data_IF_763442396379
#
_entry.id   IF_763442396379
#
_cell.length_a   1.000
_cell.length_b   1.000
_cell.length_c   1.000
_cell.angle_alpha   90.00
_cell.angle_beta   90.00
_cell.angle_gamma   90.00
#
_symmetry.space_group_name_H-M   'P 1'
#
loop_
_entity.id
_entity.type
_entity.pdbx_description
1 polymer ?
#
# COMPACT_ATOMS: atom_id res chain seq x y z
N UNK A 1 22.27 22.13 -9.81
CA UNK A 1 21.78 22.17 -11.02
C UNK A 1 21.02 23.00 -11.15
N UNK A 2 21.02 24.08 -11.98
CA UNK A 2 20.20 25.23 -12.24
C UNK A 2 18.81 24.69 -12.63
N UNK A 3 17.81 25.15 -12.21
CA UNK A 3 16.42 24.71 -12.75
C UNK A 3 16.34 25.47 -13.82
N UNK A 4 15.55 25.35 -15.12
CA UNK A 4 15.39 25.67 -16.38
C UNK A 4 14.21 27.41 -15.65
N UNK A 5 13.68 26.90 -14.77
CA UNK A 5 12.90 27.96 -14.46
C UNK A 5 13.73 29.57 -13.65
N UNK A 6 14.94 29.06 -13.11
CA UNK A 6 15.73 29.91 -12.43
C UNK A 6 16.39 30.34 -13.50
N UNK A 7 17.20 29.69 -14.93
CA UNK A 7 17.57 30.23 -15.53
C UNK A 7 16.78 31.14 -16.55
N UNK A 8 15.28 31.36 -16.64
CA UNK A 8 14.39 31.90 -16.94
C UNK A 8 14.32 33.56 -16.51
N UNK A 9 14.61 33.18 -15.02
CA UNK A 9 14.83 34.30 -13.65
C UNK A 9 15.52 35.33 -14.41
N UNK A 10 17.15 34.46 -14.36
CA UNK A 10 18.26 35.25 -14.52
C UNK A 10 17.77 35.87 -15.71
N UNK A 11 17.60 35.30 -17.04
CA UNK A 11 17.73 36.23 -18.35
C UNK A 11 17.04 37.08 -18.43
N UNK A 12 15.54 37.22 -17.42
CA UNK A 12 14.50 38.42 -17.51
C UNK A 12 15.09 39.29 -16.69
N UNK A 13 16.10 38.92 -15.75
CA UNK A 13 16.24 40.20 -14.43
C UNK A 13 17.19 40.71 -15.30
N UNK A 14 18.36 40.32 -16.27
CA UNK A 14 19.85 40.62 -16.70
C UNK A 14 19.59 41.67 -17.73
N UNK A 15 18.34 40.77 -18.92
CA UNK A 15 17.83 41.70 -19.58
C UNK A 15 17.13 43.06 -19.44
N UNK A 16 16.41 43.29 -18.57
CA UNK A 16 16.32 44.58 -17.77
C UNK A 16 17.04 45.57 -17.04
N UNK A 17 18.03 44.76 -16.18
CA UNK A 17 19.38 45.64 -15.89
C UNK A 17 20.26 46.40 -17.35
N UNK A 18 20.39 45.58 -17.90
CA UNK A 18 21.82 45.49 -18.97
C UNK A 18 21.22 46.03 -20.22
N UNK A 19 19.92 45.96 -20.46
CA UNK A 19 19.19 46.10 -21.71
C UNK A 19 19.56 45.53 -23.45
N UNK A 20 19.89 44.67 -23.06
CA UNK A 20 20.51 43.40 -23.93
C UNK A 20 19.71 42.54 -24.57
N UNK A 21 19.65 42.51 -25.48
CA UNK A 21 18.89 41.60 -26.54
C UNK A 21 18.34 40.04 -25.69
N UNK A 22 17.58 39.56 -25.74
CA UNK A 22 16.67 38.29 -25.14
C UNK A 22 18.18 36.79 -25.87
N UNK A 23 18.07 37.20 -27.31
CA UNK A 23 18.68 36.46 -28.33
C UNK A 23 20.11 36.24 -28.05
N UNK A 24 21.04 37.37 -27.15
CA UNK A 24 22.63 37.78 -26.79
C UNK A 24 22.47 37.06 -25.23
N UNK A 25 21.47 36.77 -24.66
CA UNK A 25 21.13 36.41 -23.10
C UNK A 25 21.51 34.94 -23.48
N UNK A 26 20.19 34.73 -24.10
CA UNK A 26 20.01 32.73 -24.17
C UNK A 26 21.42 32.06 -24.69
N UNK A 27 22.42 33.16 -25.77
CA UNK A 27 23.43 32.47 -26.17
C UNK A 27 24.41 32.54 -25.01
N UNK A 28 24.41 33.21 -24.04
CA UNK A 28 25.72 33.16 -22.96
C UNK A 28 25.28 32.70 -22.11
N UNK A 29 24.30 32.42 -21.84
CA UNK A 29 23.63 31.51 -20.50
C UNK A 29 23.15 29.85 -21.17
N UNK A 30 23.73 29.64 -22.40
CA UNK A 30 23.66 28.44 -22.60
C UNK A 30 21.75 27.62 -22.64
N UNK A 31 20.92 28.70 -23.18
CA UNK A 31 19.27 28.34 -23.25
C UNK A 31 18.75 28.44 -24.07
N UNK A 32 17.96 27.75 -24.83
CA UNK A 32 17.03 27.73 -25.87
C UNK A 32 16.12 29.54 -25.38
N UNK A 33 15.97 29.98 -26.68
CA UNK A 33 15.08 30.89 -26.80
C UNK A 33 13.59 30.14 -26.40
N UNK A 34 13.07 29.43 -27.14
CA UNK A 34 11.88 28.65 -26.96
C UNK A 34 11.43 28.20 -25.46
N UNK A 35 12.65 27.38 -25.31
CA UNK A 35 12.35 27.46 -23.39
C UNK A 35 12.77 29.18 -22.62
N UNK A 36 12.93 29.92 -23.22
CA UNK A 36 12.94 31.11 -22.29
C UNK A 36 11.44 31.78 -22.80
N UNK A 37 10.84 31.60 -23.93
CA UNK A 37 9.19 32.07 -24.14
C UNK A 37 8.32 30.66 -23.81
N UNK A 38 8.71 29.58 -22.78
CA UNK A 38 7.64 28.96 -22.32
C UNK A 38 6.80 29.25 -21.32
N UNK A 39 5.80 29.43 -21.51
CA UNK A 39 4.72 29.55 -20.42
C UNK A 39 3.73 28.29 -20.17
N UNK A 40 4.28 27.85 -18.48
CA UNK A 40 3.01 26.91 -18.57
C UNK A 40 1.73 27.44 -18.96
N UNK A 41 0.97 26.35 -19.97
CA UNK A 41 -0.60 26.59 -20.25
C UNK A 41 -1.70 26.25 -19.87
N UNK A 42 -1.09 25.39 -18.46
CA UNK A 42 -1.91 24.47 -17.57
C UNK A 42 -1.72 24.94 -16.40
N UNK A 43 -2.75 25.72 -15.40
CA UNK A 43 -3.18 25.73 -14.20
C UNK A 43 -2.91 24.67 -13.14
N UNK A 44 -1.77 23.93 -12.15
CA UNK A 44 -1.97 23.15 -11.87
C UNK A 44 -2.41 23.29 -10.14
N UNK A 45 -3.39 24.48 -9.91
CA UNK A 45 -3.50 25.25 -8.50
C UNK A 45 -4.82 24.11 -8.04
N UNK A 46 -5.77 23.23 -9.01
CA UNK A 46 -6.60 22.63 -8.02
C UNK A 46 -6.18 20.93 -7.97
N UNK A 47 -5.29 20.85 -9.03
CA UNK A 47 -4.45 19.52 -8.83
C UNK A 47 -3.71 19.48 -6.78
N UNK A 48 -2.94 20.40 -7.29
CA UNK A 48 -2.08 20.98 -6.13
C UNK A 48 -3.15 20.72 -4.42
N UNK A 49 -4.21 21.38 -4.86
CA UNK A 49 -4.99 21.26 -3.58
C UNK A 49 -5.52 19.69 -3.28
N UNK A 50 -6.27 19.30 -4.37
CA UNK A 50 -6.92 17.76 -4.34
C UNK A 50 -5.50 16.92 -3.94
N UNK A 51 -4.21 16.60 -4.12
CA UNK A 51 -3.12 16.56 -3.79
C UNK A 51 -3.14 16.10 -2.28
N UNK A 52 -2.86 17.38 -1.57
CA UNK A 52 -2.82 18.00 -0.85
C UNK A 52 -3.61 17.58 0.55
N UNK A 53 -5.19 17.54 -0.17
CA UNK A 53 -6.11 16.45 0.87
C UNK A 53 -6.05 15.07 0.63
N UNK A 54 -5.47 14.89 -0.09
CA UNK A 54 -5.53 12.75 -0.45
C UNK A 54 -4.26 13.27 0.53
N UNK A 55 -2.97 13.35 0.41
CA UNK A 55 -1.91 13.29 1.47
C UNK A 55 -2.05 13.93 3.02
N UNK A 56 -2.99 14.03 3.00
CA UNK A 56 -3.91 14.67 4.79
C UNK A 56 -4.14 13.78 4.98
N UNK A 57 -5.47 13.39 4.04
CA UNK A 57 -6.24 11.97 4.31
C UNK A 57 -5.36 10.40 4.64
N UNK A 58 -4.53 10.42 3.83
CA UNK A 58 -3.60 9.38 3.70
C UNK A 58 -1.96 9.45 4.15
N UNK A 59 -1.48 9.94 5.00
CA UNK A 59 -0.70 10.30 5.40
C UNK A 59 1.06 8.88 5.04
N UNK A 60 0.35 8.09 4.98
CA UNK A 60 1.45 6.99 4.25
C UNK A 60 1.71 6.65 3.30
N UNK A 61 0.44 7.62 2.51
CA UNK A 61 0.65 6.95 0.65
C UNK A 61 1.75 7.86 -0.07
N UNK A 62 2.54 7.21 -0.38
CA UNK A 62 3.47 7.69 -1.44
C UNK A 62 2.64 8.26 -2.69
N UNK A 63 3.32 9.21 -3.38
CA UNK A 63 2.77 9.71 -4.97
C UNK A 63 2.17 8.75 -5.73
N UNK A 64 2.89 7.12 -5.89
CA UNK A 64 1.80 6.15 -6.68
C UNK A 64 0.90 5.80 -5.92
N UNK A 65 0.66 5.42 -4.94
CA UNK A 65 -1.18 4.95 -4.53
C UNK A 65 -1.98 6.54 -4.38
N UNK A 66 -1.52 7.91 -4.27
CA UNK A 66 -2.04 9.01 -4.32
C UNK A 66 -2.30 9.12 -5.96
N UNK A 67 -1.54 8.95 -6.83
CA UNK A 67 -1.79 8.53 -8.37
C UNK A 67 -2.80 7.93 -8.37
N UNK A 68 -2.89 6.27 -8.20
CA UNK A 68 -4.26 5.79 -8.78
C UNK A 68 -5.22 6.23 -7.75
N UNK A 69 -5.52 6.76 -6.83
CA UNK A 69 -6.40 7.66 -6.70
C UNK A 69 -7.03 8.67 -7.19
N UNK A 70 -6.33 9.39 -7.17
CA UNK A 70 -6.54 10.59 -8.51
C UNK A 70 -7.09 10.00 -10.10
N UNK A 71 -6.27 9.17 -10.49
CA UNK A 71 -6.69 8.89 -11.41
C UNK A 71 -8.25 8.20 -11.18
N UNK A 72 -8.69 7.54 -9.81
CA UNK A 72 -9.66 6.61 -10.06
C UNK A 72 -10.78 7.62 -9.92
N UNK A 73 -10.67 9.27 -9.21
CA UNK A 73 -11.36 10.60 -9.56
C UNK A 73 -11.76 10.98 -10.37
N UNK A 74 -11.09 10.01 -11.77
CA UNK A 74 -11.22 11.05 -12.99
C UNK A 74 -10.23 12.07 -13.45
N UNK A 75 -8.84 12.10 -12.64
CA UNK A 75 -7.68 12.70 -13.03
C UNK A 75 -6.69 12.54 -14.22
N UNK A 76 -6.71 12.53 -15.08
CA UNK A 76 -5.73 12.14 -16.09
C UNK A 76 -4.09 13.30 -16.39
N UNK A 77 -3.92 12.14 -15.26
CA UNK A 77 -2.62 12.50 -14.92
C UNK A 77 -1.15 12.12 -15.29
N UNK A 78 -0.18 12.48 -15.54
CA UNK A 78 1.33 11.55 -15.91
C UNK A 78 2.06 11.54 -14.79
N UNK A 79 1.96 10.46 -14.15
CA UNK A 79 2.59 9.95 -13.29
C UNK A 79 4.01 11.08 -12.44
N UNK A 80 4.74 11.42 -13.49
CA UNK A 80 6.05 12.14 -13.95
C UNK A 80 5.88 13.52 -13.03
N UNK A 81 4.80 14.20 -13.53
CA UNK A 81 4.04 15.05 -13.36
C UNK A 81 3.96 15.61 -11.77
N UNK A 82 3.02 14.45 -11.78
CA UNK A 82 2.38 14.09 -10.64
C UNK A 82 3.87 14.06 -9.37
N UNK A 83 4.37 12.95 -9.69
CA UNK A 83 6.09 13.05 -8.59
C UNK A 83 6.51 14.41 -8.81
N UNK A 84 6.28 15.56 -9.36
CA UNK A 84 7.09 16.68 -9.61
C UNK A 84 6.44 17.41 -8.12
N UNK A 85 5.14 17.80 -8.66
CA UNK A 85 4.17 18.24 -7.95
C UNK A 85 4.32 18.31 -6.21
N UNK A 86 4.33 16.53 -6.16
CA UNK A 86 4.61 16.07 -5.24
C UNK A 86 5.61 16.49 -3.96
N UNK A 87 6.73 16.50 -4.92
CA UNK A 87 8.42 16.80 -4.54
C UNK A 87 8.01 18.57 -3.99
N UNK A 88 7.26 18.88 -4.83
CA UNK A 88 7.54 20.94 -4.89
C UNK A 88 6.48 21.52 -3.54
N UNK A 89 5.53 20.34 -3.45
CA UNK A 89 4.40 20.40 -2.03
C UNK A 89 5.39 19.75 -0.53
N UNK A 90 6.25 19.16 -0.77
CA UNK A 90 6.85 18.74 0.59
C UNK A 90 6.30 17.51 1.19
N UNK A 91 5.27 16.49 0.78
CA UNK A 91 4.68 15.71 0.78
C UNK A 91 4.98 14.35 1.22
N UNK A 92 7.15 14.08 0.87
CA UNK A 92 7.35 12.99 0.52
C UNK A 92 7.37 11.97 2.31
N UNK A 93 6.66 11.01 1.62
CA UNK A 93 6.61 10.26 3.05
C UNK A 93 8.26 9.38 3.50
N UNK A 94 8.05 9.67 4.86
CA UNK A 94 9.52 9.35 5.46
C UNK A 94 9.81 7.85 4.94
N UNK A 95 10.72 7.43 4.60
CA UNK A 95 10.94 5.39 4.33
C UNK A 95 11.55 4.97 5.52
N UNK A 96 11.19 4.13 6.58
CA UNK A 96 12.37 3.51 7.74
C UNK A 96 13.63 3.18 6.38
N UNK A 97 14.44 3.27 7.03
CA UNK A 97 15.57 2.89 6.22
C UNK A 97 15.60 1.13 7.05
N UNK A 98 15.33 0.37 6.44
CA UNK A 98 15.86 -1.03 7.39
C UNK A 98 17.07 -1.47 7.03
N UNK A 99 17.32 -2.29 8.23
CA UNK A 99 19.23 -2.48 8.61
C UNK A 99 18.80 -3.62 7.02
N UNK A 100 20.36 -3.66 6.58
CA UNK A 100 20.81 -4.87 5.55
C UNK A 100 20.82 -6.26 6.18
N UNK A 101 19.99 -7.04 6.29
CA UNK A 101 20.37 -8.65 6.91
C UNK A 101 20.71 -9.15 5.83
N UNK A 102 21.98 -10.00 6.17
CA UNK A 102 22.34 -11.08 4.99
C UNK A 102 21.35 -12.24 4.62
N UNK A 103 21.26 -12.84 3.95
CA UNK A 103 19.57 -13.44 2.63
C UNK A 103 20.48 -14.78 2.86
N UNK A 104 19.93 -15.18 3.99
CA UNK A 104 20.41 -16.92 3.63
C UNK A 104 19.19 -17.68 2.79
N UNK A 105 19.60 -19.10 2.78
CA UNK A 105 18.66 -19.79 1.71
C UNK A 105 17.74 -20.13 2.57
N UNK A 106 16.32 -19.41 1.87
CA UNK A 106 15.25 -19.48 2.22
C UNK A 106 14.05 -21.01 1.85
N UNK A 107 13.60 -21.30 2.23
CA UNK A 107 12.67 -22.30 2.05
C UNK A 107 11.55 -21.90 1.94
N UNK A 108 10.73 -21.18 0.77
CA UNK A 108 9.52 -20.58 0.69
C UNK A 108 8.17 -21.70 0.95
N UNK A 109 7.23 -21.52 1.81
CA UNK A 109 6.56 -22.25 1.50
C UNK A 109 5.20 -22.08 0.03
N UNK A 110 5.13 -23.12 -0.75
CA UNK A 110 4.01 -22.29 -2.03
C UNK A 110 3.51 -21.32 -1.75
N UNK A 111 3.23 -21.35 -2.81
CA UNK A 111 2.38 -19.59 -2.64
C UNK A 111 1.63 -20.17 -2.98
N UNK A 112 0.02 -19.38 -2.34
CA UNK A 112 -0.79 -19.18 -2.56
C UNK A 112 -1.79 -19.09 -3.93
N UNK A 113 -2.29 -19.91 -4.68
CA UNK A 113 -2.86 -20.40 -5.96
C UNK A 113 -4.09 -19.87 -6.26
N UNK A 114 -5.17 -20.05 -5.15
CA UNK A 114 -6.74 -19.88 -5.20
C UNK A 114 -7.08 -18.88 -3.73
N UNK A 115 -8.03 -18.61 -3.85
CA UNK A 115 -8.79 -18.14 -3.01
C UNK A 115 -9.01 -19.21 -1.59
N UNK A 116 -9.17 -18.80 -0.46
CA UNK A 116 -8.67 -20.06 0.68
C UNK A 116 -7.83 -20.68 0.58
N UNK A 117 -6.74 -21.20 -0.22
CA UNK A 117 -5.51 -22.17 -0.36
C UNK A 117 -5.09 -21.94 1.30
N UNK A 118 -4.46 -20.96 1.60
CA UNK A 118 -3.64 -20.14 2.71
C UNK A 118 -4.27 -18.83 3.34
N UNK A 119 -4.16 -19.54 4.53
CA UNK A 119 -4.84 -18.07 5.72
C UNK A 119 -3.59 -17.87 6.43
N UNK A 120 -3.04 -16.63 7.04
CA UNK A 120 -2.13 -16.47 7.76
C UNK A 120 -2.52 -15.74 8.89
N UNK A 121 -2.17 -16.17 10.21
CA UNK A 121 -2.57 -16.00 11.30
C UNK A 121 -1.37 -14.91 12.02
N UNK A 122 -1.49 -13.98 12.76
CA UNK A 122 -0.38 -13.44 13.45
C UNK A 122 -1.27 -12.47 14.63
N UNK A 123 -0.67 -12.13 15.75
CA UNK A 123 -1.00 -10.92 17.01
C UNK A 123 0.12 -9.93 16.89
N UNK A 124 -0.82 -8.67 17.35
CA UNK A 124 -0.48 -7.92 17.45
C UNK A 124 -0.62 -7.48 18.50
N UNK A 125 -0.48 -5.96 19.30
CA UNK A 125 -0.41 -5.70 20.61
C UNK A 125 -0.53 -4.08 20.60
N UNK A 126 -1.54 -3.48 21.25
CA UNK A 126 -1.20 -2.23 21.62
C UNK A 126 -1.47 -1.59 22.67
N UNK A 127 -1.92 -0.08 23.30
CA UNK A 127 -2.02 0.10 24.40
C UNK A 127 -3.38 0.78 23.97
N UNK A 128 -4.40 1.12 25.43
CA UNK A 128 -5.42 1.67 25.49
C UNK A 128 -4.92 3.15 26.16
N UNK A 129 -5.82 4.21 26.04
CA UNK A 129 -5.34 5.68 26.93
C UNK A 129 -5.05 5.77 28.12
N UNK A 130 -5.91 4.94 28.44
CA UNK A 130 -5.89 4.06 30.45
C UNK A 130 -4.80 3.24 30.33
N UNK A 131 -3.68 2.99 29.41
CA UNK A 131 -2.73 2.54 29.42
C UNK A 131 -2.60 0.76 29.92
N UNK A 132 -4.53 0.31 30.09
CA UNK A 132 -4.10 -1.23 29.61
C UNK A 132 -3.73 -1.56 28.49
N UNK A 133 -3.43 -3.13 28.53
CA UNK A 133 -2.59 -3.83 27.17
C UNK A 133 -4.17 -4.06 25.89
N UNK A 134 -4.13 -4.02 25.02
CA UNK A 134 -5.41 -5.09 24.23
C UNK A 134 -4.16 -5.83 23.06
N UNK A 135 -5.06 -7.27 22.80
CA UNK A 135 -4.23 -7.48 21.57
C UNK A 135 -4.90 -7.09 20.14
N UNK A 136 -4.33 -7.82 18.85
CA UNK A 136 -5.14 -7.64 18.23
C UNK A 136 -4.57 -9.27 17.11
N UNK A 137 -5.42 -10.01 16.90
CA UNK A 137 -5.04 -11.14 16.05
C UNK A 137 -5.97 -11.10 14.46
N UNK A 138 -4.95 -10.98 13.66
CA UNK A 138 -4.97 -10.66 12.33
C UNK A 138 -4.89 -11.67 11.41
N UNK A 139 -6.01 -11.98 10.64
CA UNK A 139 -6.27 -12.73 9.72
C UNK A 139 -6.10 -12.47 8.41
N UNK A 140 -5.60 -13.59 7.12
CA UNK A 140 -5.46 -13.29 6.24
C UNK A 140 -4.91 -13.99 4.77
N UNK A 141 -5.85 -14.09 3.80
CA UNK A 141 -6.09 -14.79 3.24
C UNK A 141 -4.91 -14.59 1.65
N UNK A 142 -3.45 -14.95 1.74
CA UNK A 142 -2.51 -14.92 0.87
C UNK A 142 -2.63 -14.53 -0.37
N UNK A 143 -3.89 -15.11 -0.88
CA UNK A 143 -3.96 -15.50 -2.09
C UNK A 143 -4.44 -13.75 -2.91
N UNK A 144 -5.50 -13.38 -2.27
CA UNK A 144 -6.29 -12.44 -2.56
C UNK A 144 -5.00 -11.22 -1.44
N UNK A 145 -4.54 -11.38 -0.93
CA UNK A 145 -3.91 -10.40 -0.08
C UNK A 145 -5.42 -9.92 0.93
N UNK A 146 -6.32 -10.26 1.08
CA UNK A 146 -7.54 -10.11 1.85
C UNK A 146 -6.95 -10.25 3.18
N UNK A 147 -7.12 -8.61 3.99
CA UNK A 147 -7.74 -8.71 5.29
C UNK A 147 -9.39 -9.43 6.27
N UNK A 148 -9.20 -11.01 6.06
CA UNK A 148 -10.11 -11.30 6.39
C UNK A 148 -10.81 -10.85 7.76
N UNK A 149 -10.06 -10.84 8.92
CA UNK A 149 -10.31 -10.31 10.25
C UNK A 149 -9.32 -9.60 10.84
N UNK A 150 -9.82 -8.50 11.88
CA UNK A 150 -8.71 -8.10 12.95
C UNK A 150 -9.45 -7.98 14.09
N UNK A 151 -9.64 -8.89 14.73
CA UNK A 151 -10.27 -9.47 16.48
C UNK A 151 -9.60 -8.36 17.25
N UNK A 152 -10.27 -7.76 17.70
CA UNK A 152 -9.17 -6.97 18.76
C UNK A 152 -9.93 -7.55 20.43
N UNK A 153 -9.22 -7.90 21.48
CA UNK A 153 -9.52 -8.08 22.63
C UNK A 153 -8.51 -7.67 23.60
N UNK A 154 -8.67 -7.67 25.05
CA UNK A 154 -7.51 -7.64 26.17
C UNK A 154 -6.43 -8.91 26.43
N UNK A 155 -7.68 -9.96 25.97
CA UNK A 155 -7.08 -11.46 26.16
C UNK A 155 -7.86 -12.35 24.94
N UNK A 156 -7.29 -13.21 24.14
CA UNK A 156 -7.33 -14.06 23.04
C UNK A 156 -6.59 -15.61 23.32
N UNK A 157 -7.65 -16.42 23.90
CA UNK A 157 -7.18 -17.22 24.09
C UNK A 157 -6.91 -18.35 22.66
N UNK A 158 -6.85 -19.98 22.64
CA UNK A 158 -6.60 -20.55 21.19
C UNK A 158 -8.49 -20.98 21.19
N UNK A 159 -8.63 -21.29 22.21
CA UNK A 159 -10.63 -21.49 21.99
C UNK A 159 -11.28 -20.42 21.13
N UNK A 160 -10.18 -19.03 21.85
CA UNK A 160 -11.77 -17.92 21.42
C UNK A 160 -10.96 -17.84 19.53
N UNK A 161 -9.21 -18.46 19.59
CA UNK A 161 -9.42 -18.31 17.82
C UNK A 161 -9.75 -19.15 17.38
N UNK A 162 -10.26 -20.34 17.53
CA UNK A 162 -10.85 -21.25 17.09
C UNK A 162 -12.27 -20.90 16.79
N UNK A 163 -12.76 -20.44 17.21
CA UNK A 163 -14.30 -19.54 17.45
C UNK A 163 -14.20 -18.34 16.20
N UNK A 164 -13.43 -17.61 16.35
CA UNK A 164 -13.17 -16.98 15.19
C UNK A 164 -13.10 -17.29 13.92
N UNK A 165 -12.51 -18.53 14.13
CA UNK A 165 -12.02 -18.88 12.50
C UNK A 165 -13.57 -19.92 12.15
N UNK A 166 -14.07 -20.45 13.04
CA UNK A 166 -15.35 -20.70 12.44
C UNK A 166 -16.25 -19.89 11.97
N UNK A 167 -16.17 -19.01 12.29
CA UNK A 167 -17.25 -17.20 12.10
C UNK A 167 -16.65 -17.17 10.34
N UNK A 168 -15.34 -17.02 10.68
CA UNK A 168 -14.48 -16.69 8.91
C UNK A 168 -14.85 -17.96 7.99
N UNK A 169 -14.66 -19.12 8.35
CA UNK A 169 -15.10 -20.00 7.54
C UNK A 169 -16.87 -20.03 6.84
N UNK A 170 -17.55 -19.77 7.59
CA UNK A 170 -18.71 -20.00 7.56
C UNK A 170 -18.91 -18.24 6.49
N UNK A 171 -18.32 -17.09 6.85
CA UNK A 171 -18.69 -16.37 5.53
C UNK A 171 -17.68 -16.48 4.40
N UNK A 172 -16.14 -16.70 4.70
CA UNK A 172 -15.30 -17.02 3.14
C UNK A 172 -15.16 -18.09 2.80
N UNK A 173 -15.71 -19.25 3.41
CA UNK A 173 -14.96 -20.69 2.80
C UNK A 173 -13.84 -20.93 4.13
N UNK A 174 -13.62 -22.47 3.46
CA UNK A 174 -12.71 -23.08 4.62
C UNK A 174 -11.48 -22.79 3.94
N UNK A 175 -10.47 -22.68 4.72
CA UNK A 175 -8.95 -22.64 4.03
C UNK A 175 -8.84 -24.34 4.17
N UNK A 176 -7.69 -24.57 3.23
CA UNK A 176 -6.91 -25.69 3.43
C UNK A 176 -5.40 -25.78 4.01
N UNK A 177 -4.67 -24.29 4.37
CA UNK A 177 -3.73 -24.69 5.34
C UNK A 177 -3.55 -23.08 5.64
N UNK A 178 -3.56 -23.35 7.11
CA UNK A 178 -3.33 -22.10 8.08
C UNK A 178 -1.78 -21.79 8.50
N UNK A 179 -1.24 -20.81 8.00
CA UNK A 179 0.18 -20.79 8.69
C UNK A 179 0.10 -19.55 10.18
N UNK A 180 0.69 -19.86 10.91
CA UNK A 180 0.94 -19.06 12.16
C UNK A 180 2.45 -19.00 12.71
N UNK A 181 2.77 -18.32 13.88
CA UNK A 181 3.89 -18.25 14.81
C UNK A 181 3.66 -19.39 15.76
N UNK A 182 4.53 -19.90 16.83
CA UNK A 182 4.65 -20.31 17.61
C UNK A 182 3.84 -20.39 18.62
N UNK A 183 2.98 -18.64 18.78
CA UNK A 183 2.78 -18.49 20.04
C UNK A 183 1.88 -19.90 21.11
N UNK A 184 1.91 -19.37 22.15
CA UNK A 184 1.48 -20.50 23.34
C UNK A 184 -0.16 -20.29 22.58
N UNK A 185 -0.71 -19.39 22.36
CA UNK A 185 -2.61 -19.68 21.73
C UNK A 185 -2.72 -20.20 20.65
N UNK A 186 -1.79 -19.94 19.84
CA UNK A 186 -1.96 -20.48 19.01
C UNK A 186 -1.09 -22.58 18.16
N UNK A 187 -0.38 -22.57 19.39
CA UNK A 187 0.12 -24.19 19.78
C UNK A 187 -0.91 -24.88 21.06
N UNK A 188 -2.05 -24.32 21.46
CA UNK A 188 -3.14 -24.67 22.14
C UNK A 188 -3.48 -25.86 21.78
N UNK A 189 -3.79 -26.87 22.75
CA UNK A 189 -4.44 -28.15 22.58
C UNK A 189 -5.60 -27.74 21.93
N UNK A 190 -6.61 -27.07 22.24
CA UNK A 190 -7.91 -26.19 21.61
C UNK A 190 -7.55 -25.89 19.86
N UNK A 191 -6.85 -25.64 19.24
CA UNK A 191 -6.30 -25.37 18.28
C UNK A 191 -5.89 -26.87 17.85
N UNK A 192 -5.40 -27.09 17.88
CA UNK A 192 -4.58 -28.72 17.63
C UNK A 192 -5.87 -29.42 17.22
N UNK A 193 -6.76 -29.68 18.20
CA UNK A 193 -8.08 -30.47 18.03
C UNK A 193 -9.07 -29.61 17.21
N UNK A 194 -9.01 -28.20 17.44
CA UNK A 194 -10.05 -28.09 16.10
C UNK A 194 -9.23 -27.63 14.43
N UNK A 195 -8.12 -28.14 14.14
CA UNK A 195 -7.52 -28.14 13.12
C UNK A 195 -7.66 -29.55 12.72
N UNK A 196 -7.57 -30.69 13.21
CA UNK A 196 -7.55 -31.79 13.45
C UNK A 196 -9.14 -32.45 12.59
N UNK A 197 -10.49 -31.77 13.62
CA UNK A 197 -11.54 -32.06 13.61
C UNK A 197 -12.07 -31.20 12.29
N UNK A 198 -11.45 -29.83 11.88
CA UNK A 198 -12.01 -29.57 10.42
C UNK A 198 -10.82 -30.10 9.16
N UNK A 199 -10.08 -31.03 9.62
CA UNK A 199 -9.11 -31.17 8.30
C UNK A 199 -8.28 -30.31 7.50
N UNK A 200 -7.88 -29.27 8.55
CA UNK A 200 -6.92 -28.20 8.26
C UNK A 200 -5.83 -28.56 8.32
N UNK A 201 -4.45 -28.13 7.20
CA UNK A 201 -3.11 -28.01 7.41
C UNK A 201 -2.69 -27.35 8.21
N UNK A 202 -2.17 -27.22 9.73
CA UNK A 202 -1.85 -26.28 10.24
C UNK A 202 -0.56 -26.16 10.33
N UNK A 203 0.24 -25.19 9.45
CA UNK A 203 1.57 -25.32 9.41
C UNK A 203 2.22 -23.75 10.23
N UNK A 204 3.05 -24.32 11.90
CA UNK A 204 3.76 -23.51 12.15
C UNK A 204 5.31 -23.10 11.89
N UNK A 205 5.58 -21.77 11.53
CA UNK A 205 6.95 -20.91 10.85
C UNK A 205 7.96 -21.56 11.48
N UNK A 206 9.22 -21.64 11.21
CA UNK A 206 10.19 -22.26 12.27
C UNK A 206 10.69 -21.12 12.58
N UNK A 207 10.97 -21.90 13.96
CA UNK A 207 11.64 -20.75 14.82
C UNK A 207 12.75 -19.98 14.78
N UNK A 208 12.53 -18.86 14.85
CA UNK A 208 13.69 -17.64 14.09
C UNK A 208 13.64 -17.58 13.16
N UNK A 209 12.87 -17.42 11.73
CA UNK A 209 12.65 -17.25 10.85
C UNK A 209 11.21 -16.91 10.34
N UNK A 210 10.97 -15.65 10.59
CA UNK A 210 9.89 -14.77 10.18
C UNK A 210 9.48 -14.33 9.54
N UNK A 211 10.66 -14.60 8.16
CA UNK A 211 10.21 -14.30 6.66
C UNK A 211 9.49 -15.51 5.99
N UNK A 212 8.85 -16.57 7.16
CA UNK A 212 8.21 -17.83 6.77
C UNK A 212 6.33 -17.03 6.80
N UNK A 213 6.21 -16.34 7.53
CA UNK A 213 5.23 -15.41 7.39
C UNK A 213 5.29 -14.27 7.05
N UNK A 214 5.85 -13.95 6.11
CA UNK A 214 5.97 -12.67 5.96
C UNK A 214 4.98 -11.71 5.06
N UNK A 215 3.61 -11.90 5.09
CA UNK A 215 2.52 -11.78 4.21
C UNK A 215 1.61 -11.25 5.47
N UNK A 216 1.75 -11.48 6.71
CA UNK A 216 1.37 -11.37 8.07
C UNK A 216 2.10 -9.94 8.30
N UNK A 217 2.92 -10.65 8.57
CA UNK A 217 4.57 -9.23 8.92
C UNK A 217 4.24 -8.00 8.10
N UNK A 218 3.65 -7.80 6.56
CA UNK A 218 3.69 -6.96 6.19
C UNK A 218 2.14 -6.80 6.33
N UNK A 219 1.27 -7.00 6.45
CA UNK A 219 -0.14 -7.11 7.26
C UNK A 219 -0.04 -5.95 8.28
N UNK A 220 0.80 -7.01 9.26
CA UNK A 220 0.87 -5.99 10.62
C UNK A 220 1.62 -4.72 10.65
N UNK A 221 2.68 -4.57 9.54
CA UNK A 221 3.52 -3.45 9.32
C UNK A 221 2.35 -2.54 9.09
N UNK A 222 1.45 -2.39 8.64
CA UNK A 222 0.55 -1.73 7.51
C UNK A 222 -0.37 -1.03 8.32
N UNK A 223 -0.87 -2.04 9.35
CA UNK A 223 -1.84 -2.20 10.51
C UNK A 223 -1.16 -1.22 11.37
N UNK A 224 0.37 -1.14 11.65
CA UNK A 224 0.68 -0.29 12.54
C UNK A 224 0.90 1.04 11.96
N UNK A 225 1.40 0.66 11.01
CA UNK A 225 1.89 2.67 10.71
C UNK A 225 1.00 3.25 9.77
N UNK A 226 -0.40 2.60 9.57
CA UNK A 226 -1.71 3.09 9.19
C UNK A 226 -3.10 3.31 9.46
N UNK A 227 -3.01 2.96 10.27
CA UNK A 227 -3.82 2.22 11.88
C UNK A 227 -3.53 2.62 12.89
N UNK A 228 -2.87 2.11 14.21
CA UNK A 228 -2.66 1.90 15.44
C UNK A 228 -1.39 3.09 15.59
N UNK A 229 -0.91 3.43 15.04
CA UNK A 229 0.75 4.50 15.50
C UNK A 229 -0.24 5.82 14.96
N UNK A 230 -1.58 5.94 14.29
CA UNK A 230 -1.79 7.21 13.98
C UNK A 230 -3.40 7.41 15.10
N UNK A 231 -3.72 6.76 15.67
CA UNK A 231 -5.15 6.36 16.63
C UNK A 231 -4.64 6.75 18.18
N UNK A 232 -5.81 7.05 18.56
CA UNK A 232 -5.24 6.87 20.35
C UNK A 232 -6.65 6.11 20.39
N UNK A 233 -6.39 5.58 21.62
CA UNK A 233 -7.89 4.15 21.73
C UNK A 233 -8.39 4.24 22.84
N UNK A 234 -9.69 5.32 22.97
CA UNK A 234 -9.80 5.15 24.71
C UNK A 234 -10.42 4.24 25.23
N UNK A 235 -11.06 3.17 24.73
CA UNK A 235 -11.35 1.69 25.03
C UNK A 235 -11.34 0.28 23.83
N UNK A 236 -11.65 -0.61 24.04
CA UNK A 236 -11.49 -1.33 23.31
C UNK A 236 -12.62 -1.84 22.53
N UNK A 237 -14.32 -1.03 22.29
CA UNK A 237 -14.82 -1.12 21.58
C UNK A 237 -14.32 0.35 20.59
N UNK A 238 -13.82 1.25 20.75
CA UNK A 238 -12.99 2.43 19.97
C UNK A 238 -12.25 1.70 19.19
N UNK A 239 -11.20 0.83 19.53
CA UNK A 239 -10.49 -0.10 19.38
C UNK A 239 -10.74 -0.78 17.92
N UNK A 240 -11.88 -1.15 18.32
CA UNK A 240 -12.51 -2.63 17.32
C UNK A 240 -13.06 -1.79 16.26
N UNK A 241 -13.63 -0.76 16.34
CA UNK A 241 -14.19 0.21 14.90
C UNK A 241 -13.42 0.37 13.85
N UNK A 242 -12.27 1.37 14.69
CA UNK A 242 -11.29 1.71 14.09
C UNK A 242 -10.29 0.88 13.18
N UNK A 243 -10.27 -0.62 13.83
CA UNK A 243 -9.77 -1.73 13.22
C UNK A 243 -10.16 -1.86 12.04
N UNK A 244 -11.97 -2.14 12.05
CA UNK A 244 -12.80 -2.17 10.61
C UNK A 244 -13.46 -1.65 10.18
N UNK A 245 -13.03 -0.35 10.04
CA UNK A 245 -13.03 1.11 9.65
C UNK A 245 -11.49 0.67 8.94
N UNK A 246 -10.48 0.72 9.16
CA UNK A 246 -9.47 -0.03 8.26
C UNK A 246 -8.99 -1.16 7.73
N UNK A 247 -9.69 -2.07 7.87
CA UNK A 247 -9.78 -3.34 7.32
C UNK A 247 -10.90 -3.28 6.41
N UNK A 248 -11.90 -2.51 6.21
CA UNK A 248 -12.88 -2.32 4.85
C UNK A 248 -11.92 -1.27 4.17
N UNK A 249 -11.22 -0.18 4.57
CA UNK A 249 -10.21 0.41 3.79
C UNK A 249 -9.52 -0.38 3.16
N UNK A 250 -8.40 -1.14 3.76
CA UNK A 250 -7.80 -2.10 3.33
C UNK A 250 -7.96 -2.78 2.19
N UNK A 251 -9.19 -3.57 2.19
CA UNK A 251 -9.93 -4.43 1.25
C UNK A 251 -10.59 -4.01 -0.17
N UNK A 252 -10.99 -2.46 -0.01
CA UNK A 252 -12.09 -2.08 -1.15
C UNK A 252 -11.14 -0.59 -1.66
N UNK A 253 -10.68 -0.43 -0.49
CA UNK A 253 -10.10 1.30 -1.09
C UNK A 253 -8.78 1.22 -2.08
N UNK A 254 -7.74 0.81 -0.88
CA UNK A 254 -6.20 0.73 -0.87
C UNK A 254 -5.34 0.28 -2.24
N UNK A 255 -4.63 0.70 -2.80
CA UNK A 255 -4.39 0.78 -4.09
C UNK A 255 -3.10 -0.67 -3.45
N UNK A 256 -3.00 -1.69 -3.63
CA UNK A 256 -2.01 -2.72 -3.41
C UNK A 256 -1.03 -2.86 -4.58
N UNK A 257 0.59 -2.79 -4.15
CA UNK A 257 1.17 -2.61 -5.28
C UNK A 257 1.54 -3.93 -6.01
N UNK A 258 1.54 -4.87 -5.19
CA UNK A 258 1.26 -6.68 -5.72
C UNK A 258 0.27 -6.95 -6.07
N UNK A 259 -0.72 -6.26 -6.10
CA UNK A 259 -2.14 -6.17 -7.21
C UNK A 259 -2.05 -5.62 -8.21
N UNK A 260 -0.69 -5.27 -8.56
CA UNK A 260 -1.00 -4.22 -9.85
C UNK A 260 -1.94 -2.90 -9.65
N UNK A 261 -1.84 -2.60 -8.34
CA UNK A 261 -2.34 -1.67 -7.33
C UNK A 261 -4.00 -2.10 -7.67
N UNK A 262 -4.59 -2.84 -7.53
CA UNK A 262 -5.75 -3.13 -7.18
C UNK A 262 -5.82 -3.37 -5.88
N UNK A 263 -7.59 -3.36 -5.69
CA UNK A 263 -7.39 -3.44 -3.98
C UNK A 263 -7.54 -5.20 -3.81
N UNK A 264 -7.51 -5.39 -2.61
CA UNK A 264 -7.57 -7.06 -2.75
C UNK A 264 -9.34 -7.75 -3.23
N UNK A 265 -10.45 -6.79 -2.73
CA UNK A 265 -11.50 -7.05 -3.36
C UNK A 265 -11.48 -6.74 -4.77
N UNK A 266 -10.96 -5.82 -5.90
CA UNK A 266 -11.13 -5.73 -7.26
C UNK A 266 -10.16 -7.18 -7.99
N UNK A 267 -9.02 -7.40 -7.22
CA UNK A 267 -8.42 -8.80 -7.73
C UNK A 267 -9.41 -10.02 -7.28
N UNK A 268 -9.88 -9.90 -6.44
CA UNK A 268 -10.79 -11.45 -6.56
C UNK A 268 -11.87 -11.47 -6.88
N UNK A 269 -12.52 -10.55 -7.57
CA UNK A 269 -13.48 -10.24 -8.17
C UNK A 269 -13.05 -10.60 -9.75
N UNK A 270 -12.10 -9.97 -10.20
CA UNK A 270 -11.50 -10.30 -10.84
C UNK A 270 -10.95 -12.23 -11.53
N UNK A 271 -10.48 -12.24 -10.38
CA UNK A 271 -10.13 -13.93 -10.65
C UNK A 271 -11.26 -14.95 -10.38
N UNK A 272 -12.45 -14.14 -10.04
CA UNK A 272 -13.47 -15.34 -9.83
C UNK A 272 -14.57 -14.81 -11.49
N UNK A 273 -13.91 -14.20 -12.42
CA UNK A 273 -14.84 -14.10 -13.22
C UNK A 273 -15.98 -12.95 -13.23
N UNK A 274 -16.13 -12.44 -12.14
CA UNK A 274 -16.78 -11.46 -11.46
C UNK A 274 -16.76 -9.57 -11.97
N UNK A 275 -16.04 -9.65 -12.97
CA UNK A 275 -15.98 -8.42 -13.53
C UNK A 275 -16.52 -7.82 -14.55
N UNK A 276 -16.90 -6.65 -14.24
CA UNK A 276 -17.80 -5.45 -15.17
C UNK A 276 -16.61 -4.58 -16.29
N UNK A 277 -16.77 -4.87 -16.96
CA UNK A 277 -15.83 -4.52 -18.11
C UNK A 277 -15.22 -2.64 -17.72
N UNK A 278 -15.65 -2.35 -16.61
CA UNK A 278 -15.54 -0.73 -16.79
C UNK A 278 -14.23 -0.18 -15.59
N UNK A 279 -13.34 -1.06 -15.51
CA UNK A 279 -12.35 -0.94 -14.81
C UNK A 279 -11.12 -1.29 -15.50
N UNK A 280 -10.35 -0.22 -16.48
CA UNK A 280 -9.33 -0.32 -17.62
C UNK A 280 -8.24 -0.71 -16.69
N UNK A 281 -7.39 -1.85 -16.86
CA UNK A 281 -6.50 -2.13 -16.09
C UNK A 281 -4.73 -1.15 -17.06
N UNK A 282 -4.16 -0.38 -16.18
CA UNK A 282 -2.78 -0.13 -17.08
C UNK A 282 -1.83 -1.25 -16.80
N UNK A 283 -2.33 -1.29 -18.03
CA UNK A 283 -1.00 -1.74 -18.86
C UNK A 283 -0.18 -1.05 -19.65
N UNK A 284 1.29 -0.96 -19.55
CA UNK A 284 2.13 -0.39 -20.12
C UNK A 284 2.18 -0.70 -21.52
N UNK A 285 1.72 0.09 -22.45
CA UNK A 285 2.15 -0.06 -23.62
C UNK A 285 3.34 0.24 -24.05
N UNK A 286 4.61 -0.95 -24.01
CA UNK A 286 5.49 -0.89 -24.69
C UNK A 286 5.21 -0.50 -26.10
N UNK A 287 5.24 0.77 -26.88
CA UNK A 287 5.46 0.85 -27.98
C UNK A 287 6.81 0.12 -28.81
N UNK A 288 6.26 -0.96 -29.38
CA UNK A 288 7.17 -1.65 -30.35
C UNK A 288 7.26 -0.31 -31.43
N UNK A 289 8.74 -0.45 -31.84
CA UNK A 289 9.24 0.86 -33.05
C UNK A 289 8.79 0.11 -34.08
N UNK A 290 7.72 1.23 -35.61
CA UNK A 290 8.28 0.35 -36.39
C UNK A 290 8.98 1.12 -37.42
N UNK A 291 10.40 0.10 -38.17
CA UNK A 291 11.24 0.24 -38.65
C UNK A 291 10.20 1.04 -40.12
N UNK A 292 10.52 2.21 -40.47
CA UNK A 292 10.37 2.67 -41.67
C UNK A 292 11.66 1.94 -42.46
N UNK A 293 11.20 1.24 -43.36
CA UNK A 293 12.42 1.05 -44.62
C UNK A 293 12.09 1.83 -45.33
N UNK A 294 13.20 3.09 -46.13
CA UNK A 294 12.76 3.66 -47.26
C UNK A 294 13.09 2.46 -48.66
N UNK A 295 11.83 2.99 -49.56
CA UNK A 295 12.34 2.29 -50.87
C UNK A 295 12.35 4.31 -51.57
#
# INVERSE_FOLDING_TARGET
>A
MVSPAQRRAVVAVTQQERKLPQRRLCRMFGFSRSSQRYRPVKDDNALRVRLRELAAQRRRFGYRRLHILLRREGWAINHKKLYRIYREEGLSVRKRKGRKRAIGTRTRLPSATHSNHIWSLDFMSDALEDGRRFRVLGIMDQYGRQCLDLTADTSISGARVARELDRLIECHGKPEIIVSDNGTELTSKAILKWAADNNIQWHYITPGKPSENGFTESLNGKIRDECLNEHLFRNLNHARIILEEWRQDYNHVRPHSSLNYMTPMEFLNKSNGMMDASIIPLTSAKQSGINHVRL
#
